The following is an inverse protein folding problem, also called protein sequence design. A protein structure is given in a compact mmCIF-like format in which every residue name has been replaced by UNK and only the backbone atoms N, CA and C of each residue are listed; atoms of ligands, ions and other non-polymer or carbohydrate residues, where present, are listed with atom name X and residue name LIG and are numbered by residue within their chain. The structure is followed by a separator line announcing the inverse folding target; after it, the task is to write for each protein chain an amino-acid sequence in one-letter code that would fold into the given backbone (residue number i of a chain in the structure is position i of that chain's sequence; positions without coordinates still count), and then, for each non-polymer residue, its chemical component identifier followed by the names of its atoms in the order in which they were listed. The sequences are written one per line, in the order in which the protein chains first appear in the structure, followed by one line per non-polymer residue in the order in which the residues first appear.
data_IF_303990182352
#
_entry.id   IF_303990182352
#
_cell.length_a   1.000
_cell.length_b   1.000
_cell.length_c   1.000
_cell.angle_alpha   90.00
_cell.angle_beta   90.00
_cell.angle_gamma   90.00
#
_symmetry.space_group_name_H-M   'P 1'
#
loop_
_entity.id
_entity.type
_entity.pdbx_description
1 polymer ?
#
# COMPACT_ATOMS: atom_id res chain seq x y z
N UNK A 1 -36.53 -8.65 -24.79
CA UNK A 1 -35.99 -8.97 -23.68
C UNK A 1 -35.14 -9.96 -23.55
N UNK A 2 -33.32 -9.23 -23.64
CA UNK A 2 -32.31 -10.01 -23.31
C UNK A 2 -31.53 -9.04 -22.79
N UNK A 3 -30.91 -9.76 -21.24
CA UNK A 3 -30.51 -8.36 -20.35
C UNK A 3 -29.07 -8.56 -20.92
N UNK A 4 -28.18 -7.51 -21.08
CA UNK A 4 -26.47 -6.86 -21.10
C UNK A 4 -26.14 -6.96 -19.48
N UNK A 5 -25.81 -8.09 -18.69
CA UNK A 5 -25.03 -7.99 -17.63
C UNK A 5 -24.13 -9.14 -18.27
N UNK A 6 -22.80 -8.40 -17.17
CA UNK A 6 -21.39 -8.35 -16.99
C UNK A 6 -20.57 -7.71 -17.49
N UNK A 7 -19.60 -6.79 -17.02
CA UNK A 7 -18.24 -6.26 -17.24
C UNK A 7 -18.25 -4.86 -16.37
N UNK A 8 -18.08 -4.69 -15.11
CA UNK A 8 -17.82 -3.86 -14.58
C UNK A 8 -16.86 -3.78 -12.75
N UNK A 9 -15.91 -4.98 -12.82
CA UNK A 9 -15.56 -5.01 -12.08
C UNK A 9 -13.88 -5.48 -11.52
N UNK A 10 -13.31 -5.14 -12.55
CA UNK A 10 -11.67 -5.47 -12.24
C UNK A 10 -11.30 -4.13 -12.35
N UNK A 11 -11.09 -2.75 -12.36
CA UNK A 11 -11.04 -1.89 -12.94
C UNK A 11 -11.04 -0.68 -11.40
N UNK A 12 -10.99 -1.28 -10.10
CA UNK A 12 -11.12 -0.34 -8.71
C UNK A 12 -9.91 -1.30 -7.84
N UNK A 13 -9.37 -2.23 -8.40
CA UNK A 13 -9.04 -2.80 -7.49
C UNK A 13 -7.32 -2.26 -6.47
N UNK A 14 -6.57 -1.51 -6.86
CA UNK A 14 -5.19 -0.94 -6.12
C UNK A 14 -6.37 -0.36 -4.80
N UNK A 15 -7.40 0.72 -4.88
CA UNK A 15 -7.87 1.84 -4.13
C UNK A 15 -8.74 1.60 -3.09
N UNK A 16 -9.80 0.99 -3.59
CA UNK A 16 -11.29 1.28 -3.41
C UNK A 16 -12.00 0.25 -2.52
N UNK A 17 -11.39 -0.93 -1.53
CA UNK A 17 -11.59 -1.21 -0.94
C UNK A 17 -11.66 -1.38 0.83
N UNK A 18 -10.52 -0.54 1.06
CA UNK A 18 -9.97 -0.25 2.36
C UNK A 18 -10.39 0.95 3.17
N UNK A 19 -10.82 2.06 2.49
CA UNK A 19 -10.48 3.61 2.70
C UNK A 19 -12.07 4.30 2.72
N UNK A 20 -13.11 4.04 1.65
CA UNK A 20 -14.74 4.00 1.57
C UNK A 20 -15.19 3.97 2.44
N UNK A 21 -14.69 3.34 3.72
CA UNK A 21 -16.17 3.45 4.56
C UNK A 21 -16.17 4.30 5.71
N UNK A 22 -16.46 5.57 5.54
CA UNK A 22 -16.52 6.54 5.94
C UNK A 22 -17.08 7.85 5.33
N UNK A 23 -17.82 7.57 4.20
CA UNK A 23 -18.78 9.44 3.48
C UNK A 23 -20.33 8.40 3.76
N UNK A 24 -20.91 8.65 5.31
CA UNK A 24 -22.19 8.39 5.49
C UNK A 24 -22.40 8.02 6.52
N UNK A 25 -22.22 9.40 7.34
CA UNK A 25 -23.06 9.96 8.79
C UNK A 25 -22.93 11.28 8.62
N UNK A 26 -24.06 12.16 8.90
CA UNK A 26 -24.55 13.16 8.69
C UNK A 26 -23.83 13.86 10.52
N UNK A 27 -23.27 14.98 10.15
CA UNK A 27 -23.27 15.39 12.00
C UNK A 27 -24.85 15.68 12.59
N UNK A 28 -24.69 15.60 13.44
CA UNK A 28 -25.79 15.84 15.03
C UNK A 28 -24.66 16.46 15.96
N UNK A 29 -24.79 17.73 16.24
CA UNK A 29 -24.43 18.93 17.14
C UNK A 29 -24.19 18.06 18.27
N UNK A 30 -23.74 18.08 18.95
CA UNK A 30 -23.74 17.71 20.66
C UNK A 30 -22.74 18.71 21.29
N UNK A 31 -23.60 19.13 21.81
CA UNK A 31 -22.44 20.25 22.91
C UNK A 31 -21.82 19.65 24.58
N UNK A 32 -20.39 20.18 24.70
CA UNK A 32 -20.44 19.86 25.60
C UNK A 32 -18.85 21.23 25.97
N UNK A 33 -19.38 21.42 27.73
CA UNK A 33 -18.77 22.78 28.01
C UNK A 33 -17.01 22.10 28.74
N UNK A 34 -15.86 22.59 28.29
CA UNK A 34 -14.70 22.64 29.17
C UNK A 34 -14.22 23.27 30.18
N UNK A 35 -14.30 23.56 31.42
CA UNK A 35 -14.13 24.13 32.22
C UNK A 35 -12.49 23.90 32.47
N UNK A 36 -11.29 25.04 32.78
CA UNK A 36 -10.35 25.07 33.13
C UNK A 36 -9.75 24.38 34.45
N UNK A 37 -8.27 24.10 34.36
CA UNK A 37 -7.14 23.61 34.91
C UNK A 37 -5.72 23.70 35.17
N UNK A 38 -5.30 24.78 34.85
CA UNK A 38 -3.81 25.01 35.16
C UNK A 38 -3.20 23.67 36.46
N UNK A 39 -2.34 23.47 35.97
CA UNK A 39 -1.04 23.74 37.09
C UNK A 39 0.34 22.56 36.45
N UNK A 40 1.08 22.94 37.38
CA UNK A 40 2.66 23.14 36.30
C UNK A 40 3.97 21.75 37.02
N UNK A 41 5.13 21.84 36.78
CA UNK A 41 6.19 21.59 37.17
C UNK A 41 7.02 20.02 36.71
N UNK A 42 7.74 19.90 36.48
CA UNK A 42 9.22 19.67 36.54
C UNK A 42 9.67 18.06 37.01
N UNK A 43 10.25 16.94 35.94
CA UNK A 43 10.63 15.75 36.72
C UNK A 43 11.70 15.46 35.70
N UNK A 44 12.45 16.02 35.51
CA UNK A 44 13.84 14.81 35.25
C UNK A 44 14.18 13.47 35.20
N UNK A 45 13.77 12.67 34.77
CA UNK A 45 13.98 11.55 35.15
C UNK A 45 14.20 10.57 33.15
N UNK A 46 15.45 10.31 33.17
CA UNK A 46 16.58 9.82 32.04
C UNK A 46 15.83 8.75 31.68
N UNK A 47 14.88 8.65 30.18
CA UNK A 47 14.75 7.29 29.48
C UNK A 47 15.81 6.94 28.84
N UNK A 48 16.58 6.04 29.33
CA UNK A 48 17.47 4.85 29.08
C UNK A 48 16.68 4.18 27.59
N UNK A 49 17.24 4.77 26.29
CA UNK A 49 16.88 4.37 25.38
C UNK A 49 16.74 2.69 25.06
N UNK A 50 16.16 2.05 25.50
CA UNK A 50 15.95 0.54 24.95
C UNK A 50 15.38 0.49 23.71
N UNK A 51 16.65 1.18 23.06
CA UNK A 51 16.60 0.43 21.56
C UNK A 51 16.24 -1.21 21.22
N UNK A 52 15.16 -1.49 21.38
CA UNK A 52 15.43 -2.95 20.51
C UNK A 52 14.95 -2.66 18.96
N UNK A 53 16.44 -2.70 18.58
CA UNK A 53 16.82 -2.78 17.36
C UNK A 53 16.18 -3.72 16.69
N UNK A 54 15.08 -3.50 15.96
CA UNK A 54 14.30 -4.46 15.17
C UNK A 54 15.51 -4.89 14.17
N UNK A 55 16.40 -5.98 14.11
CA UNK A 55 17.50 -6.84 13.41
C UNK A 55 16.95 -6.92 12.58
N UNK A 56 16.43 -6.05 11.07
CA UNK A 56 16.36 -5.96 10.04
C UNK A 56 16.84 -7.58 9.63
N UNK A 57 16.17 -8.80 8.64
CA UNK A 57 16.82 -9.77 7.98
C UNK A 57 17.80 -9.09 6.91
N UNK A 58 18.84 -9.64 6.80
CA UNK A 58 20.12 -9.34 5.76
C UNK A 58 19.06 -9.22 4.85
N UNK A 59 19.50 -7.80 3.80
CA UNK A 59 19.14 -7.74 2.54
C UNK A 59 19.09 -9.11 1.21
N UNK A 60 18.06 -9.94 0.89
CA UNK A 60 18.62 -11.05 0.31
C UNK A 60 19.55 -11.01 -0.71
N UNK A 61 20.54 -11.46 -0.96
CA UNK A 61 21.88 -11.47 -1.80
C UNK A 61 21.73 -12.42 -2.74
N UNK A 62 20.44 -11.64 -3.54
CA UNK A 62 20.18 -12.18 -4.95
C UNK A 62 19.22 -11.81 -5.60
N UNK A 63 18.83 -12.18 -7.19
CA UNK A 63 17.80 -11.55 -7.61
C UNK A 63 16.53 -12.13 -7.19
N UNK A 64 15.45 -10.94 -6.62
CA UNK A 64 14.06 -11.97 -7.56
C UNK A 64 13.41 -12.42 -5.89
N UNK A 65 13.98 -12.94 -4.60
CA UNK A 65 13.62 -14.03 -3.71
C UNK A 65 12.55 -12.90 -2.44
N UNK A 66 11.20 -13.04 -2.75
CA UNK A 66 10.65 -12.41 -1.75
C UNK A 66 11.27 -14.00 0.09
N UNK A 67 11.12 -13.07 0.94
CA UNK A 67 12.08 -13.84 2.02
C UNK A 67 10.68 -14.55 2.83
N UNK A 68 9.85 -13.94 2.78
CA UNK A 68 8.69 -14.42 3.82
C UNK A 68 7.78 -15.78 2.81
N UNK A 69 7.98 -16.71 3.49
CA UNK A 69 6.65 -18.18 2.73
C UNK A 69 5.58 -17.26 2.26
N UNK A 70 4.68 -16.76 2.92
CA UNK A 70 3.23 -16.38 2.33
C UNK A 70 3.27 -15.90 0.78
N UNK A 71 4.68 -15.22 0.74
CA UNK A 71 4.81 -14.28 -0.82
C UNK A 71 5.00 -15.23 -1.93
N UNK A 72 5.91 -16.70 -1.71
CA UNK A 72 6.06 -17.37 -2.79
C UNK A 72 4.56 -17.31 -3.56
N UNK A 73 3.54 -17.62 -3.26
CA UNK A 73 2.81 -17.49 -4.10
C UNK A 73 1.95 -16.53 -5.07
N UNK A 74 2.40 -15.06 -4.38
CA UNK A 74 2.49 -14.14 -4.73
C UNK A 74 2.84 -13.91 -6.41
N UNK A 75 3.93 -13.83 -6.36
CA UNK A 75 4.98 -13.91 -7.58
C UNK A 75 5.03 -14.85 -8.33
N UNK A 76 4.52 -16.28 -8.19
CA UNK A 76 4.53 -17.43 -8.66
C UNK A 76 4.00 -17.31 -9.94
N UNK A 77 4.51 -17.78 -10.87
CA UNK A 77 3.87 -17.22 -12.28
C UNK A 77 2.85 -18.61 -12.64
N UNK A 78 2.48 -19.24 -11.81
CA UNK A 78 1.29 -20.53 -12.12
C UNK A 78 0.61 -19.94 -10.88
N UNK A 79 0.33 -18.55 -10.13
CA UNK A 79 -0.67 -18.51 -9.39
C UNK A 79 -2.02 -18.54 -9.61
N UNK A 80 -2.55 -17.67 -10.70
CA UNK A 80 -3.88 -17.60 -11.01
C UNK A 80 -4.23 -19.25 -12.13
N UNK A 81 -3.22 -19.96 -12.10
CA UNK A 81 -3.73 -20.56 -13.01
C UNK A 81 -4.91 -22.08 -12.25
N UNK A 82 -6.05 -22.26 -12.95
CA UNK A 82 -7.21 -22.91 -12.36
C UNK A 82 -8.24 -22.27 -11.23
N UNK A 83 -7.92 -21.50 -11.14
CA UNK A 83 -8.27 -20.31 -9.90
C UNK A 83 -10.07 -20.02 -10.52
N UNK A 84 -10.81 -20.33 -10.42
CA UNK A 84 -12.12 -18.95 -10.81
C UNK A 84 -12.12 -18.31 -10.73
N UNK A 85 -11.04 -17.05 -9.95
CA UNK A 85 -10.69 -15.58 -10.06
C UNK A 85 -9.44 -15.66 -9.86
N UNK A 86 -8.62 -14.21 -10.78
CA UNK A 86 -7.54 -14.17 -10.42
C UNK A 86 -7.12 -13.38 -8.38
N UNK A 87 -6.10 -13.39 -8.09
CA UNK A 87 -6.11 -13.23 -6.87
C UNK A 87 -5.61 -12.43 -6.13
N UNK A 88 -5.86 -10.65 -7.12
CA UNK A 88 -6.23 -9.27 -6.90
C UNK A 88 -7.69 -9.62 -6.88
N UNK A 89 -8.82 -10.35 -7.02
CA UNK A 89 -9.88 -10.59 -6.77
C UNK A 89 -10.60 -11.19 -5.76
N UNK A 90 -9.85 -12.28 -4.96
CA UNK A 90 -10.23 -13.38 -3.95
C UNK A 90 -10.52 -12.80 -2.63
N UNK A 91 -10.23 -11.37 -2.61
CA UNK A 91 -10.58 -11.31 -1.71
C UNK A 91 -10.93 -11.35 0.11
N UNK A 92 -9.72 -11.51 1.09
CA UNK A 92 -10.42 -12.76 2.63
C UNK A 92 -10.97 -11.31 3.29
N UNK A 93 -12.36 -11.98 3.86
CA UNK A 93 -12.89 -11.61 4.77
C UNK A 93 -12.36 -11.50 6.08
N UNK A 94 -10.82 -12.67 6.42
CA UNK A 94 -10.73 -12.28 7.48
C UNK A 94 -9.78 -11.06 7.84
N UNK A 95 -9.33 -10.23 6.79
CA UNK A 95 -8.99 -8.86 6.83
C UNK A 95 -9.49 -7.78 7.32
N UNK A 96 -10.76 -7.92 7.03
CA UNK A 96 -11.71 -6.56 7.14
C UNK A 96 -12.22 -6.86 9.05
N UNK A 97 -12.51 -7.33 9.57
CA UNK A 97 -12.83 -7.52 10.69
C UNK A 97 -12.04 -6.18 11.68
N UNK A 98 -12.30 -5.75 12.71
CA UNK A 98 -11.74 -4.99 13.21
C UNK A 98 -10.76 -4.83 14.04
N UNK A 99 -10.11 -5.50 14.30
CA UNK A 99 -9.17 -6.27 14.52
C UNK A 99 -8.16 -6.09 13.52
N UNK A 100 -7.77 -6.78 12.68
CA UNK A 100 -7.35 -6.73 11.33
C UNK A 100 -7.34 -4.65 10.43
N UNK A 101 -8.08 -4.76 10.61
CA UNK A 101 -8.46 -2.96 10.24
C UNK A 101 -7.33 -1.93 11.25
N UNK A 102 -7.54 -2.69 12.82
CA UNK A 102 -6.51 -1.81 13.35
C UNK A 102 -5.09 -2.33 13.60
N UNK A 103 -5.02 -3.33 13.43
CA UNK A 103 -3.24 -3.92 12.97
C UNK A 103 -2.27 -3.18 11.78
N UNK A 104 -3.52 -3.50 10.78
CA UNK A 104 -3.29 -2.82 9.30
C UNK A 104 -2.36 -1.36 9.34
N UNK A 105 -3.33 -0.48 10.13
CA UNK A 105 -3.17 0.89 10.47
C UNK A 105 -1.77 0.98 11.53
N UNK A 106 -1.52 0.34 12.38
CA UNK A 106 -0.54 0.27 13.11
C UNK A 106 0.77 0.07 12.10
N UNK A 107 0.30 -1.46 10.96
CA UNK A 107 1.79 -1.49 10.28
C UNK A 107 1.86 -0.32 9.25
N UNK A 108 0.98 0.80 8.83
CA UNK A 108 1.45 2.01 8.35
C UNK A 108 2.51 2.93 8.91
N UNK A 109 2.71 2.37 10.40
CA UNK A 109 3.46 3.10 11.00
C UNK A 109 4.45 2.47 11.85
N UNK A 110 4.66 1.25 11.21
CA UNK A 110 5.47 0.54 11.63
C UNK A 110 6.95 0.68 11.01
N UNK A 111 8.11 0.98 12.15
CA UNK A 111 9.31 1.95 11.32
C UNK A 111 10.13 0.81 10.07
N UNK A 112 9.77 -0.58 10.78
CA UNK A 112 10.54 -1.44 9.25
C UNK A 112 9.70 -1.49 7.74
N UNK A 113 7.84 -0.86 8.15
CA UNK A 113 7.44 -0.83 6.85
C UNK A 113 7.98 1.06 6.32
N UNK A 114 7.97 1.71 6.98
CA UNK A 114 8.30 2.85 6.54
C UNK A 114 9.73 3.28 6.04
N UNK A 115 11.00 2.27 6.25
CA UNK A 115 12.23 2.25 6.10
C UNK A 115 11.54 1.05 4.48
N UNK A 116 11.20 0.36 4.16
CA UNK A 116 10.97 -0.57 3.25
C UNK A 116 10.19 0.68 1.77
N UNK A 117 8.77 1.25 2.64
CA UNK A 117 8.30 2.37 1.54
C UNK A 117 8.99 3.30 1.35
N UNK A 118 10.23 3.71 1.84
CA UNK A 118 11.38 4.49 1.77
C UNK A 118 12.27 4.23 0.65
N UNK A 119 12.92 3.21 0.91
CA UNK A 119 13.35 2.41 -0.12
C UNK A 119 12.53 2.16 -1.56
N UNK A 120 11.48 1.86 -1.39
CA UNK A 120 10.81 1.80 -2.78
C UNK A 120 10.41 3.15 -3.02
N UNK A 121 9.98 4.05 -2.76
CA UNK A 121 9.71 5.37 -3.19
C UNK A 121 11.25 5.84 -4.16
N UNK A 122 12.49 5.78 -3.93
CA UNK A 122 13.70 6.05 -4.24
C UNK A 122 13.48 5.78 -6.33
N UNK A 123 12.56 4.85 -5.87
CA UNK A 123 11.96 4.39 -7.67
C UNK A 123 11.64 5.61 -8.37
N UNK A 124 11.02 6.15 -7.71
CA UNK A 124 10.03 7.46 -8.45
C UNK A 124 11.42 8.94 -8.53
N UNK A 125 11.21 9.05 -9.86
CA UNK A 125 12.11 10.66 -9.86
C UNK A 125 11.34 11.55 -9.39
N UNK A 126 11.78 11.94 -8.00
CA UNK A 126 10.67 13.49 -7.91
C UNK A 126 11.87 14.29 -8.53
N UNK A 127 10.58 15.83 -8.42
CA UNK A 127 11.14 16.55 -9.06
C UNK A 127 11.91 18.05 -8.20
N UNK A 128 13.07 18.72 -8.42
CA UNK A 128 13.59 19.17 -7.14
C UNK A 128 12.83 19.58 -6.04
N UNK A 129 11.67 19.78 -5.90
CA UNK A 129 10.77 19.91 -4.71
C UNK A 129 10.43 19.03 -4.09
N UNK A 130 10.65 17.66 -4.44
CA UNK A 130 10.40 16.16 -3.68
C UNK A 130 8.93 15.74 -3.95
N UNK A 131 8.58 16.66 -5.41
CA UNK A 131 7.02 16.38 -5.78
C UNK A 131 6.93 14.97 -6.93
N UNK A 132 6.13 13.96 -6.87
CA UNK A 132 5.93 12.93 -8.25
C UNK A 132 4.85 14.10 -9.02
N UNK A 133 5.33 14.22 -10.14
CA UNK A 133 4.37 14.19 -11.66
C UNK A 133 4.33 12.62 -11.89
N UNK A 134 3.07 12.74 -13.18
CA UNK A 134 2.21 11.61 -13.49
C UNK A 134 2.77 11.43 -14.39
N UNK A 135 3.95 12.00 -15.10
CA UNK A 135 5.41 11.66 -16.00
C UNK A 135 5.82 10.61 -15.24
N UNK A 136 6.77 10.90 -13.84
CA UNK A 136 7.31 10.17 -13.12
C UNK A 136 7.06 8.53 -12.26
N UNK A 137 5.10 8.70 -12.17
CA UNK A 137 4.58 8.20 -11.35
C UNK A 137 4.17 6.92 -12.35
N UNK A 138 4.23 6.90 -13.59
CA UNK A 138 3.15 6.24 -14.78
C UNK A 138 4.29 4.82 -15.00
N UNK A 139 5.84 5.32 -15.43
CA UNK A 139 6.25 4.37 -15.48
C UNK A 139 6.45 2.95 -14.36
N UNK A 140 6.56 3.51 -13.49
CA UNK A 140 7.24 2.78 -11.97
C UNK A 140 5.49 1.95 -11.80
N UNK A 141 4.28 2.81 -11.96
CA UNK A 141 2.84 2.05 -11.88
C UNK A 141 2.89 0.40 -13.05
N UNK A 142 2.94 1.14 -13.74
CA UNK A 142 3.01 0.28 -15.57
C UNK A 142 3.92 -1.07 -14.94
N UNK A 143 4.98 -0.76 -14.37
CA UNK A 143 6.10 -1.79 -14.12
C UNK A 143 5.69 -2.89 -12.70
N UNK A 144 4.79 -1.80 -11.93
CA UNK A 144 3.88 -2.77 -10.35
C UNK A 144 3.04 -3.81 -10.84
N UNK A 145 2.22 -2.99 -11.90
CA UNK A 145 0.73 -3.77 -12.77
C UNK A 145 1.57 -4.58 -13.54
N UNK A 146 2.18 -4.49 -14.27
CA UNK A 146 2.78 -5.71 -15.12
C UNK A 146 3.37 -6.82 -14.06
N UNK A 147 3.82 -6.34 -13.49
CA UNK A 147 4.64 -7.24 -12.29
C UNK A 147 3.78 -8.08 -11.29
N UNK A 148 3.03 -7.89 -11.04
CA UNK A 148 1.42 -8.46 -10.39
C UNK A 148 0.28 -9.07 -11.18
N UNK A 149 0.30 -8.58 -12.12
CA UNK A 149 -0.53 -8.81 -13.37
C UNK A 149 -0.12 -8.80 -14.68
N UNK A 150 0.49 -10.03 -14.67
CA UNK A 150 1.08 -10.48 -15.88
C UNK A 150 0.65 -9.93 -17.16
N UNK A 151 -0.59 -10.57 -17.28
CA UNK A 151 -1.47 -10.35 -18.76
C UNK A 151 -2.65 -9.59 -19.17
N UNK A 152 -1.85 -8.49 -18.37
CA UNK A 152 -2.80 -6.83 -18.38
C UNK A 152 -2.65 -6.55 -19.59
N UNK A 153 -3.68 -6.05 -20.60
CA UNK A 153 -3.82 -5.40 -21.54
C UNK A 153 -3.08 -4.12 -21.64
N UNK A 154 -2.43 -3.70 -22.93
CA UNK A 154 -1.70 -2.22 -22.85
C UNK A 154 -2.83 -1.20 -22.82
N UNK A 155 -4.40 -1.19 -23.33
CA UNK A 155 -5.20 -0.24 -23.18
C UNK A 155 -5.58 0.01 -21.33
N UNK A 156 -5.86 -1.42 -20.82
CA UNK A 156 -6.07 -1.80 -19.65
C UNK A 156 -5.10 -1.11 -18.26
N UNK A 157 -3.77 -0.99 -18.81
CA UNK A 157 -2.73 -0.74 -18.06
C UNK A 157 -2.69 1.08 -18.07
N UNK A 158 -2.50 1.31 -19.17
CA UNK A 158 -3.10 2.73 -19.66
C UNK A 158 -3.90 3.18 -18.75
N UNK A 159 -5.26 2.64 -18.92
CA UNK A 159 -6.78 2.92 -17.75
C UNK A 159 -6.54 3.30 -16.87
N UNK A 160 -5.86 2.25 -16.04
CA UNK A 160 -5.02 1.78 -14.23
C UNK A 160 -4.45 2.98 -14.11
N UNK A 161 -3.23 3.07 -15.03
CA UNK A 161 -2.05 4.03 -14.47
C UNK A 161 -2.84 5.50 -13.84
N UNK A 162 -4.04 5.84 -14.56
CA UNK A 162 -4.49 6.99 -14.93
C UNK A 162 -5.68 7.11 -13.53
N UNK A 163 -6.57 6.04 -13.13
CA UNK A 163 -7.15 6.16 -12.40
C UNK A 163 -6.36 6.39 -11.12
N UNK A 164 -5.42 4.92 -10.71
CA UNK A 164 -4.59 5.12 -9.70
C UNK A 164 -4.03 6.14 -9.18
N UNK A 165 -3.45 7.13 -10.32
CA UNK A 165 -2.97 8.50 -10.32
C UNK A 165 -3.99 9.87 -9.44
N UNK A 166 -5.17 9.66 -9.92
CA UNK A 166 -6.42 10.31 -9.79
C UNK A 166 -6.59 10.13 -8.01
N UNK A 167 -6.80 8.80 -7.83
CA UNK A 167 -7.44 8.61 -6.59
C UNK A 167 -5.99 8.97 -5.59
N UNK A 168 -4.55 8.41 -5.87
CA UNK A 168 -3.55 9.01 -5.00
C UNK A 168 -3.00 10.35 -5.05
N UNK A 169 -3.21 11.15 -5.60
CA UNK A 169 -3.06 12.68 -5.75
C UNK A 169 -3.95 13.52 -4.87
N UNK A 170 -5.43 12.81 -5.03
CA UNK A 170 -6.61 13.53 -4.17
C UNK A 170 -6.72 14.58 -4.75
N UNK A 171 -6.99 15.04 -5.78
CA UNK A 171 -7.12 16.07 -6.64
C UNK A 171 -5.94 17.35 -6.45
N UNK A 172 -4.46 16.85 -6.13
CA UNK A 172 -3.76 17.69 -6.22
C UNK A 172 -2.91 17.45 -7.44
N UNK A 173 -2.21 18.45 -7.91
CA UNK A 173 -1.52 18.34 -9.16
C UNK A 173 0.00 17.17 -9.30
N UNK A 174 0.29 17.25 -8.16
CA UNK A 174 0.80 16.28 -7.68
C UNK A 174 1.63 15.18 -6.68
N UNK A 175 2.26 14.17 -5.87
CA UNK A 175 2.19 13.68 -5.11
C UNK A 175 3.70 14.20 -3.91
N UNK A 176 3.33 14.58 -3.02
CA UNK A 176 4.24 14.61 -2.22
C UNK A 176 4.79 13.20 -1.32
N UNK A 177 5.88 13.14 -1.02
CA UNK A 177 6.79 12.10 0.08
C UNK A 177 5.29 11.12 0.67
N UNK A 178 4.12 11.98 1.46
CA UNK A 178 3.34 11.82 2.31
C UNK A 178 1.90 11.04 1.44
N UNK A 179 1.77 11.32 0.22
CA UNK A 179 0.66 10.43 -0.48
C UNK A 179 1.36 9.15 -1.21
N UNK A 180 2.88 9.36 -1.57
CA UNK A 180 3.42 8.61 -2.26
C UNK A 180 3.72 7.26 -1.79
N UNK A 181 4.16 7.46 -0.22
CA UNK A 181 3.78 6.62 1.10
C UNK A 181 3.32 5.60 0.98
N UNK A 182 1.64 6.31 1.38
CA UNK A 182 0.26 5.95 1.51
C UNK A 182 0.08 5.13 0.66
N UNK A 183 0.26 5.75 -0.90
CA UNK A 183 -0.12 4.85 -2.30
C UNK A 183 0.62 3.40 -2.13
N UNK A 184 2.02 3.57 -1.68
CA UNK A 184 2.91 2.31 -2.23
C UNK A 184 2.62 1.25 -0.75
N UNK A 185 2.27 2.11 0.63
CA UNK A 185 1.61 1.13 1.38
C UNK A 185 0.28 0.55 0.75
N UNK A 186 -0.40 0.91 0.27
CA UNK A 186 -1.80 0.47 0.11
C UNK A 186 -1.82 -0.53 -1.46
N UNK A 187 -0.37 -0.74 -1.83
CA UNK A 187 -0.17 -1.64 -2.78
C UNK A 187 0.06 -3.00 -1.82
N UNK A 188 1.24 -2.86 -1.00
CA UNK A 188 1.67 -3.89 0.27
C UNK A 188 0.09 -4.70 0.71
N UNK A 189 -0.98 -3.60 0.99
CA UNK A 189 -1.83 -4.16 1.69
C UNK A 189 -3.11 -4.85 0.93
N UNK A 190 -3.22 -4.18 -0.60
CA UNK A 190 -3.69 -5.37 -0.98
C UNK A 190 -2.80 -6.65 -1.43
N UNK A 191 -1.94 -6.56 -1.67
CA UNK A 191 -1.26 -7.87 -2.36
C UNK A 191 -0.67 -9.07 -0.98
N UNK A 192 -0.58 -8.63 0.32
CA UNK A 192 -0.11 -9.31 1.48
C UNK A 192 -1.36 -9.89 1.72
N UNK A 193 -1.48 -11.40 1.78
CA UNK A 193 -2.31 -12.34 2.32
C UNK A 193 -2.64 -11.83 3.83
N UNK A 194 -1.62 -11.71 4.68
CA UNK A 194 -1.14 -11.58 5.79
C UNK A 194 -1.25 -10.02 6.42
N UNK A 195 -0.92 -10.15 8.02
CA UNK A 195 -0.65 -8.79 8.83
C UNK A 195 0.43 -8.35 8.96
N UNK A 196 2.00 -9.49 9.16
CA UNK A 196 3.30 -9.71 9.55
C UNK A 196 4.02 -8.57 9.17
N UNK A 197 4.43 -7.78 9.88
CA UNK A 197 5.45 -6.74 9.30
C UNK A 197 6.42 -7.62 8.18
N UNK A 198 7.17 -8.27 8.50
CA UNK A 198 8.07 -9.02 7.94
C UNK A 198 7.47 -9.84 6.83
N UNK A 199 6.58 -9.42 6.32
CA UNK A 199 5.79 -9.92 5.07
C UNK A 199 5.67 -8.54 3.96
N UNK A 200 5.02 -7.59 4.72
CA UNK A 200 5.11 -6.28 4.23
C UNK A 200 6.80 -5.61 3.49
N UNK A 201 7.63 -5.59 4.83
CA UNK A 201 8.83 -5.63 4.08
C UNK A 201 9.52 -6.37 3.30
N UNK A 202 8.88 -7.95 3.23
CA UNK A 202 9.26 -8.64 2.20
C UNK A 202 8.71 -8.44 0.74
N UNK A 203 7.53 -7.88 0.82
CA UNK A 203 6.92 -7.81 0.05
C UNK A 203 7.39 -6.72 -1.13
N UNK A 204 7.46 -5.53 -0.25
CA UNK A 204 7.84 -4.14 -1.03
C UNK A 204 9.66 -4.51 -1.48
N UNK A 205 10.45 -5.33 -1.02
CA UNK A 205 11.47 -5.46 -1.56
C UNK A 205 11.46 -6.04 -2.56
N UNK A 206 10.83 -7.44 -2.97
CA UNK A 206 11.00 -8.26 -3.82
C UNK A 206 9.86 -7.56 -5.07
N UNK A 207 8.77 -6.67 -4.97
CA UNK A 207 8.09 -5.88 -5.51
C UNK A 207 9.18 -5.19 -6.18
N UNK A 208 9.80 -4.03 -5.49
CA UNK A 208 10.84 -2.95 -5.76
C UNK A 208 12.16 -3.17 -6.76
N UNK A 209 12.56 -4.54 -6.35
CA UNK A 209 14.07 -5.34 -7.06
C UNK A 209 12.84 -5.86 -8.55
N UNK A 210 11.93 -6.76 -8.58
CA UNK A 210 11.47 -6.58 -9.96
C UNK A 210 11.23 -5.36 -10.71
N UNK A 211 10.68 -4.77 -10.19
CA UNK A 211 10.19 -2.87 -10.76
C UNK A 211 11.32 -2.20 -11.16
N UNK A 212 12.33 -2.14 -10.45
CA UNK A 212 13.60 -1.81 -11.16
C UNK A 212 14.26 -2.86 -11.94
N UNK A 213 13.95 -4.06 -12.28
CA UNK A 213 14.84 -4.40 -13.33
C UNK A 213 13.95 -4.51 -14.20
N UNK A 214 12.59 -3.68 -14.62
CA UNK A 214 11.66 -3.71 -15.23
C UNK A 214 11.46 -1.91 -16.46
N UNK A 215 12.30 -1.30 -15.33
CA UNK A 215 12.71 0.66 -15.59
C UNK A 215 13.89 0.46 -16.60
#
# INVERSE_FOLDING_TARGET
MSTVHLSANATCAIHCRLYCGRKGARRSSGNVSSTQASMARNGSGGMERTGGGYALPPRPSGPTQATHPALLQVFSPDRDKGAEKPYYEQADPSMYTPQSIAARKALRQHPAVLDAIGRFAALYNADADGRITFHAYKPVHAAITTTLIPDIGMAELADEAIKDWDDDRKEADSLDESRLADSIFEIADHWCPGLDVEEYVSFLDALGDRVRSAL
#
